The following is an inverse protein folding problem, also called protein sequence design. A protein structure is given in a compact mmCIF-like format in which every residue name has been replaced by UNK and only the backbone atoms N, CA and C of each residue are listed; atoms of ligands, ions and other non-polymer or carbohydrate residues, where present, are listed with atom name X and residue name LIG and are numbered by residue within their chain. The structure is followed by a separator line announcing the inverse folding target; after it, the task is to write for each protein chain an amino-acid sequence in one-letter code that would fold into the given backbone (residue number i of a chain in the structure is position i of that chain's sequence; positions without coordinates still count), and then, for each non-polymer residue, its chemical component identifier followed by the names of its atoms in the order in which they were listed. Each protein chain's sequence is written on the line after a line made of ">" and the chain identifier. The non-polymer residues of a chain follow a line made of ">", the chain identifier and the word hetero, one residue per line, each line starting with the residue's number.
data_IF_967583283789
#
_entry.id   IF_967583283789
#
_cell.length_a   1.000
_cell.length_b   1.000
_cell.length_c   1.000
_cell.angle_alpha   90.00
_cell.angle_beta   90.00
_cell.angle_gamma   90.00
#
_symmetry.space_group_name_H-M   'P 1'
#
loop_
_entity.id
_entity.type
_entity.pdbx_description
1 polymer ?
#
# COMPACT_ATOMS: atom_id res chain seq x y z
N UNK A 1 -6.91 -70.44 14.49
CA UNK A 1 -6.28 -71.15 15.22
C UNK A 1 -5.87 -70.00 16.77
N UNK A 2 -6.87 -69.91 17.44
CA UNK A 2 -8.17 -70.61 18.07
C UNK A 2 -7.21 -71.73 19.20
N UNK A 3 -7.25 -71.87 20.50
CA UNK A 3 -7.02 -72.93 21.30
C UNK A 3 -6.40 -72.64 21.90
N UNK A 4 -6.37 -72.42 23.28
CA UNK A 4 -7.45 -72.85 24.96
C UNK A 4 -6.98 -73.48 25.48
N UNK A 5 -7.12 -73.25 26.97
CA UNK A 5 -6.73 -74.38 27.97
C UNK A 5 -6.81 -73.50 29.65
N UNK A 6 -7.99 -73.01 29.73
CA UNK A 6 -8.37 -73.86 30.55
C UNK A 6 -8.30 -73.64 32.36
N UNK A 7 -9.00 -73.62 33.02
CA UNK A 7 -10.06 -74.75 33.51
C UNK A 7 -11.05 -73.83 34.67
N UNK A 8 -12.62 -73.76 34.34
CA UNK A 8 -13.77 -74.11 35.00
C UNK A 8 -13.29 -74.85 36.60
N UNK A 9 -13.84 -74.49 37.73
CA UNK A 9 -15.06 -75.47 38.11
C UNK A 9 -15.45 -74.32 39.98
N UNK A 10 -16.56 -74.24 39.71
CA UNK A 10 -17.71 -74.54 40.89
C UNK A 10 -17.60 -73.71 41.88
N UNK A 11 -18.58 -72.62 42.25
CA UNK A 11 -20.08 -72.37 42.23
C UNK A 11 -19.70 -73.14 43.75
N UNK A 12 -20.17 -72.46 45.03
CA UNK A 12 -21.34 -72.39 45.80
C UNK A 12 -21.51 -71.45 46.72
N UNK A 13 -23.07 -71.07 46.64
CA UNK A 13 -24.01 -70.85 48.13
C UNK A 13 -23.27 -69.49 48.73
N UNK A 14 -24.22 -68.17 48.56
CA UNK A 14 -25.48 -67.82 49.12
C UNK A 14 -24.71 -67.19 50.50
N UNK A 15 -25.44 -66.11 50.87
CA UNK A 15 -25.62 -65.46 52.31
C UNK A 15 -24.94 -65.17 53.55
N UNK A 16 -24.49 -63.93 53.47
CA UNK A 16 -25.20 -62.98 54.58
C UNK A 16 -24.49 -61.70 53.74
N UNK A 17 -26.10 -61.01 54.50
CA UNK A 17 -26.18 -59.76 55.10
C UNK A 17 -25.51 -59.25 56.56
N UNK A 18 -24.20 -58.53 56.72
CA UNK A 18 -23.70 -58.26 58.17
C UNK A 18 -23.34 -57.02 58.07
N UNK A 19 -24.14 -56.00 58.99
CA UNK A 19 -22.96 -54.53 58.91
C UNK A 19 -21.93 -54.61 58.82
N UNK A 20 -20.89 -53.43 58.38
CA UNK A 20 -19.69 -52.83 58.31
C UNK A 20 -19.56 -51.30 57.70
N UNK A 21 -20.43 -50.58 58.51
CA UNK A 21 -20.68 -49.20 58.29
C UNK A 21 -19.69 -48.36 59.14
N UNK A 22 -18.79 -48.67 59.96
CA UNK A 22 -17.72 -48.44 60.52
C UNK A 22 -16.57 -48.14 60.14
N UNK A 23 -16.24 -48.98 59.20
CA UNK A 23 -14.60 -48.88 58.44
C UNK A 23 -14.84 -47.88 57.32
N UNK A 24 -15.53 -46.57 56.70
CA UNK A 24 -15.31 -45.96 56.02
C UNK A 24 -15.32 -45.01 56.25
N UNK A 25 -15.57 -44.00 57.70
CA UNK A 25 -15.65 -42.93 58.06
C UNK A 25 -14.00 -42.61 58.51
N UNK A 26 -13.70 -43.99 59.31
CA UNK A 26 -11.60 -43.73 59.71
C UNK A 26 -11.46 -43.63 58.61
N UNK A 27 -11.31 -44.15 57.70
CA UNK A 27 -10.40 -44.03 56.11
C UNK A 27 -10.41 -42.59 55.09
N UNK A 28 -11.88 -42.35 55.35
CA UNK A 28 -12.32 -41.23 55.41
C UNK A 28 -11.48 -39.53 55.99
N UNK A 29 -11.35 -40.14 57.13
CA UNK A 29 -10.66 -38.54 57.88
C UNK A 29 -9.62 -39.12 57.74
N UNK A 30 -8.56 -40.21 57.90
CA UNK A 30 -7.40 -40.30 57.56
C UNK A 30 -6.99 -39.60 56.30
N UNK A 31 -7.64 -40.01 55.17
CA UNK A 31 -7.12 -39.34 53.82
C UNK A 31 -7.36 -38.14 53.75
N UNK A 32 -8.42 -37.13 54.34
CA UNK A 32 -8.53 -35.77 54.55
C UNK A 32 -7.65 -35.69 55.03
N UNK A 33 -6.96 -35.63 56.72
CA UNK A 33 -5.89 -35.34 57.36
C UNK A 33 -4.53 -35.22 56.97
N UNK A 34 -4.66 -36.29 55.72
CA UNK A 34 -3.32 -36.44 55.18
C UNK A 34 -3.35 -35.18 53.93
N UNK A 35 -4.10 -35.21 53.15
CA UNK A 35 -4.53 -33.76 52.00
C UNK A 35 -4.16 -32.37 52.76
N UNK A 36 -4.93 -32.26 53.89
CA UNK A 36 -4.63 -31.29 54.94
C UNK A 36 -3.16 -30.78 54.94
N UNK A 37 -2.22 -32.32 55.82
CA UNK A 37 -1.00 -31.57 55.76
C UNK A 37 -0.28 -31.73 54.46
N UNK A 38 -1.07 -32.25 53.33
CA UNK A 38 0.26 -32.12 52.49
C UNK A 38 -0.04 -30.65 51.99
N UNK A 39 -1.67 -30.10 51.49
CA UNK A 39 -1.63 -28.58 51.49
C UNK A 39 -1.20 -27.79 52.52
N UNK A 40 -1.03 -27.53 53.85
CA UNK A 40 -0.29 -26.98 54.43
C UNK A 40 1.15 -27.33 54.17
N UNK A 41 1.66 -28.28 54.23
CA UNK A 41 3.09 -28.10 53.22
C UNK A 41 3.56 -27.69 52.23
N UNK A 42 2.76 -27.35 51.19
CA UNK A 42 2.49 -27.36 49.82
C UNK A 42 2.52 -25.15 50.21
N UNK A 43 1.60 -25.41 50.57
CA UNK A 43 1.72 -24.03 51.42
C UNK A 43 2.75 -23.22 52.29
N UNK A 44 3.70 -24.00 53.48
CA UNK A 44 4.62 -23.85 53.57
C UNK A 44 5.88 -24.02 52.72
N UNK A 45 5.68 -23.96 51.58
CA UNK A 45 6.49 -24.35 50.47
C UNK A 45 6.55 -22.94 49.38
N UNK A 46 5.10 -22.44 49.54
CA UNK A 46 4.90 -22.16 48.21
C UNK A 46 4.38 -19.95 49.43
N UNK A 47 4.79 -20.55 50.94
CA UNK A 47 4.64 -19.06 51.68
C UNK A 47 5.54 -17.90 50.93
N UNK A 48 4.93 -16.91 50.55
CA UNK A 48 5.69 -15.67 49.56
C UNK A 48 6.69 -14.98 50.35
N UNK A 49 6.54 -15.22 51.61
CA UNK A 49 8.20 -14.86 52.93
C UNK A 49 9.59 -15.50 52.37
N UNK A 50 9.33 -16.78 51.26
CA UNK A 50 11.32 -17.22 51.31
C UNK A 50 11.24 -17.33 49.65
N UNK A 51 10.73 -16.03 49.00
CA UNK A 51 11.09 -15.62 47.43
C UNK A 51 11.89 -13.93 47.95
N UNK A 52 12.84 -13.75 49.21
CA UNK A 52 13.80 -13.05 49.87
C UNK A 52 14.56 -11.88 48.20
N UNK A 53 14.59 -12.43 46.96
CA UNK A 53 14.93 -11.53 45.91
C UNK A 53 14.45 -11.38 44.90
N UNK A 54 13.97 -10.30 44.38
CA UNK A 54 13.04 -10.21 43.46
C UNK A 54 13.64 -10.86 42.14
N UNK A 55 12.47 -11.55 41.30
CA UNK A 55 12.47 -12.16 40.30
C UNK A 55 13.37 -11.62 39.08
N UNK A 56 13.49 -9.88 38.93
CA UNK A 56 14.59 -9.63 37.98
C UNK A 56 16.38 -9.75 38.36
N UNK A 57 15.96 -9.58 39.58
CA UNK A 57 17.50 -9.79 40.04
C UNK A 57 17.87 -10.54 39.35
N UNK A 58 17.57 -12.22 40.21
CA UNK A 58 18.40 -13.49 39.09
C UNK A 58 18.33 -13.02 37.85
N UNK A 59 17.25 -12.89 37.11
CA UNK A 59 17.63 -12.28 35.49
C UNK A 59 18.94 -11.62 35.24
N UNK A 60 18.99 -10.35 35.78
CA UNK A 60 19.86 -9.97 35.99
C UNK A 60 21.29 -10.39 36.21
N UNK A 61 21.47 -11.76 37.51
CA UNK A 61 22.73 -12.19 37.24
C UNK A 61 22.97 -13.12 36.29
N UNK A 62 21.52 -13.86 35.65
CA UNK A 62 22.36 -14.54 34.50
C UNK A 62 22.61 -13.96 33.04
N UNK A 63 22.11 -12.37 33.05
CA UNK A 63 22.61 -11.61 31.99
C UNK A 63 24.06 -11.43 31.84
N UNK A 64 24.08 -11.03 33.06
CA UNK A 64 25.69 -10.54 33.45
C UNK A 64 26.61 -11.62 33.45
N UNK A 65 26.17 -13.00 34.08
CA UNK A 65 26.86 -13.92 33.33
C UNK A 65 26.51 -14.18 32.18
N UNK A 66 26.26 -14.09 31.00
CA UNK A 66 26.50 -14.62 29.80
C UNK A 66 27.04 -13.41 28.90
N UNK A 67 27.06 -12.34 29.29
CA UNK A 67 27.51 -11.31 28.97
C UNK A 67 29.07 -11.04 29.41
N UNK A 68 29.64 -11.79 30.35
CA UNK A 68 30.78 -11.62 30.93
C UNK A 68 30.59 -10.46 31.53
N UNK A 69 29.74 -9.77 31.83
CA UNK A 69 29.97 -8.09 33.11
C UNK A 69 30.66 -8.32 33.64
N UNK A 70 31.62 -7.56 34.36
CA UNK A 70 32.26 -7.81 35.48
C UNK A 70 31.35 -7.39 37.05
N UNK A 71 31.63 -7.97 38.20
CA UNK A 71 31.14 -7.77 39.07
C UNK A 71 30.57 -6.52 39.80
N UNK A 72 31.94 -5.67 39.58
CA UNK A 72 31.96 -4.37 40.29
C UNK A 72 30.62 -3.85 39.46
N UNK A 73 30.53 -4.12 38.27
CA UNK A 73 29.20 -3.40 37.26
C UNK A 73 27.95 -4.23 37.28
N UNK A 74 27.90 -5.53 37.99
CA UNK A 74 27.09 -6.09 38.09
C UNK A 74 26.10 -5.47 39.16
N UNK A 75 27.26 -5.24 40.48
CA UNK A 75 27.04 -4.97 41.99
C UNK A 75 26.36 -3.62 41.78
N UNK A 76 26.71 -2.52 41.01
CA UNK A 76 26.35 -1.70 40.46
C UNK A 76 25.07 -1.27 40.35
N UNK A 77 24.88 -2.37 39.40
CA UNK A 77 23.10 -2.70 38.69
C UNK A 77 22.09 -3.40 39.85
N UNK A 78 22.35 -4.24 40.07
CA UNK A 78 21.68 -4.87 41.80
C UNK A 78 20.99 -3.59 42.46
N UNK A 79 21.79 -2.42 42.55
CA UNK A 79 22.15 -1.36 43.09
C UNK A 79 20.68 -0.33 42.86
N UNK A 80 20.38 -0.96 41.57
CA UNK A 80 19.22 0.22 40.85
C UNK A 80 17.79 -0.44 41.20
N UNK A 81 16.96 0.25 40.97
CA UNK A 81 15.69 0.26 40.95
C UNK A 81 15.40 -0.42 39.90
N UNK A 82 14.51 -1.47 39.56
CA UNK A 82 13.76 -2.06 38.31
C UNK A 82 13.74 -1.58 37.45
N UNK A 83 12.90 -0.35 37.72
CA UNK A 83 12.55 0.95 36.52
C UNK A 83 13.61 1.66 35.86
N UNK A 84 15.01 1.93 36.38
CA UNK A 84 15.90 2.33 35.71
C UNK A 84 16.77 1.30 35.26
N UNK A 85 16.72 0.12 35.43
CA UNK A 85 17.61 -0.88 34.82
C UNK A 85 18.09 -0.90 33.52
N UNK A 86 17.12 -0.37 33.01
CA UNK A 86 17.76 -0.53 31.38
C UNK A 86 18.17 0.20 30.71
N UNK A 87 17.95 1.47 31.62
CA UNK A 87 19.21 2.76 30.81
C UNK A 87 20.48 2.53 31.68
N UNK A 88 20.59 2.11 32.67
CA UNK A 88 21.92 1.47 33.41
C UNK A 88 23.02 0.44 33.35
N UNK A 89 21.94 -0.57 32.46
CA UNK A 89 22.45 -1.49 31.49
C UNK A 89 22.82 -1.52 30.35
N UNK A 90 22.05 -0.41 29.56
CA UNK A 90 22.93 0.10 28.65
C UNK A 90 23.74 0.67 28.25
N UNK A 91 24.13 1.11 29.59
CA UNK A 91 25.47 1.95 29.94
C UNK A 91 26.87 0.92 30.29
N UNK A 92 26.37 0.13 31.20
CA UNK A 92 27.34 -0.84 31.83
C UNK A 92 27.69 -1.72 30.07
N UNK A 93 26.94 -2.31 29.43
CA UNK A 93 26.76 -3.09 28.34
C UNK A 93 28.08 -2.34 27.29
N UNK A 94 27.36 -0.93 27.06
CA UNK A 94 28.39 -0.46 25.83
C UNK A 94 29.34 0.49 26.44
N UNK A 95 29.86 -0.07 27.73
CA UNK A 95 31.62 -0.07 28.48
C UNK A 95 31.46 1.28 29.19
N UNK A 96 30.67 1.69 29.06
CA UNK A 96 31.03 2.97 29.80
C UNK A 96 31.44 2.45 31.19
N UNK A 97 32.61 3.70 31.74
CA UNK A 97 33.56 3.66 32.72
C UNK A 97 32.51 3.75 34.23
N UNK A 98 32.54 2.64 35.28
CA UNK A 98 31.95 2.74 36.19
C UNK A 98 31.98 3.58 36.95
N UNK A 99 33.03 4.69 36.88
CA UNK A 99 33.31 5.99 37.75
C UNK A 99 32.57 6.95 37.30
N UNK A 100 32.22 6.94 35.89
CA UNK A 100 31.60 7.40 35.12
C UNK A 100 29.93 7.34 35.23
N UNK A 101 29.24 6.33 35.15
CA UNK A 101 28.48 5.74 35.35
C UNK A 101 27.88 6.25 36.87
N UNK A 102 28.85 5.87 38.37
CA UNK A 102 28.93 5.94 39.35
C UNK A 102 28.55 7.74 39.88
N UNK A 103 29.08 8.73 39.01
CA UNK A 103 29.24 9.99 38.64
C UNK A 103 27.96 10.71 38.20
N UNK A 104 27.32 10.01 37.58
CA UNK A 104 25.72 10.72 36.60
C UNK A 104 24.69 9.72 38.00
N UNK A 105 24.74 8.86 38.57
CA UNK A 105 23.82 8.44 39.69
C UNK A 105 24.53 9.24 40.64
N UNK A 106 25.50 9.51 41.08
CA UNK A 106 25.25 10.86 42.28
C UNK A 106 25.16 12.11 41.94
N UNK A 107 24.67 12.80 40.84
CA UNK A 107 23.85 13.89 40.57
C UNK A 107 22.55 13.73 40.49
N UNK A 108 22.08 13.96 40.39
CA UNK A 108 19.92 13.83 40.37
C UNK A 108 19.97 14.31 38.33
N UNK A 109 20.86 13.22 37.71
CA UNK A 109 20.46 12.99 36.26
C UNK A 109 19.44 12.77 35.87
N UNK A 110 18.43 13.22 34.48
CA UNK A 110 17.27 13.01 33.88
C UNK A 110 17.65 11.46 33.25
N UNK A 111 16.89 10.86 32.69
CA UNK A 111 16.96 9.32 31.95
C UNK A 111 17.47 10.10 30.95
N UNK A 112 16.80 11.00 30.21
CA UNK A 112 17.36 11.84 29.19
C UNK A 112 18.46 12.11 28.65
N UNK A 113 19.31 12.64 29.80
CA UNK A 113 20.68 13.26 29.77
C UNK A 113 21.62 11.80 29.90
N UNK A 114 21.38 11.04 30.71
CA UNK A 114 21.90 9.53 30.45
C UNK A 114 21.89 8.97 29.13
N UNK A 115 21.23 8.68 28.33
CA UNK A 115 21.53 8.39 27.55
C UNK A 115 21.98 8.75 26.38
N UNK A 116 21.82 10.42 26.38
CA UNK A 116 22.72 11.03 25.63
C UNK A 116 24.13 10.89 25.75
N UNK A 117 24.27 11.01 27.50
CA UNK A 117 25.81 10.67 27.66
C UNK A 117 26.33 9.50 27.04
N UNK A 118 25.61 8.30 27.59
CA UNK A 118 26.08 6.88 26.77
C UNK A 118 25.92 7.07 24.96
N UNK A 119 25.24 7.56 24.67
CA UNK A 119 24.93 7.96 23.18
C UNK A 119 26.27 8.08 22.85
N UNK A 120 27.09 9.59 23.63
CA UNK A 120 28.01 10.28 23.10
C UNK A 120 29.53 9.05 23.57
N UNK A 121 29.35 8.28 24.61
CA UNK A 121 30.56 7.71 24.64
C UNK A 121 30.38 6.73 23.84
N UNK A 122 29.39 5.59 23.21
CA UNK A 122 29.14 4.93 21.63
C UNK A 122 29.90 5.03 20.76
N UNK A 123 29.83 7.35 20.24
CA UNK A 123 29.91 7.15 19.68
C UNK A 123 31.43 8.17 19.32
N UNK A 124 32.11 7.91 20.42
CA UNK A 124 33.50 8.01 20.82
C UNK A 124 34.60 6.85 20.44
N UNK A 125 33.44 5.67 21.14
CA UNK A 125 34.65 4.17 20.66
C UNK A 125 34.38 3.67 19.75
N UNK A 126 33.55 3.92 18.94
CA UNK A 126 33.14 3.40 17.47
C UNK A 126 34.13 4.27 16.57
N UNK A 127 35.34 4.14 16.47
CA UNK A 127 36.14 4.73 15.64
C UNK A 127 35.23 4.06 14.35
N UNK A 128 34.63 4.95 13.64
CA UNK A 128 34.48 4.81 12.40
C UNK A 128 36.10 4.89 11.47
N UNK A 129 36.30 3.86 11.04
CA UNK A 129 37.58 3.98 10.53
C UNK A 129 38.01 5.27 9.54
N UNK A 130 39.02 5.75 9.78
CA UNK A 130 38.91 6.92 9.04
C UNK A 130 38.21 7.04 7.75
N UNK A 131 38.60 5.95 6.72
CA UNK A 131 37.82 5.76 5.64
C UNK A 131 36.34 5.07 5.23
N UNK A 132 35.47 4.76 6.14
CA UNK A 132 33.91 4.75 6.92
C UNK A 132 33.26 6.02 6.87
N UNK A 133 34.11 6.65 7.74
CA UNK A 133 33.32 7.93 8.03
C UNK A 133 33.75 8.94 6.74
N UNK A 134 34.67 8.92 5.85
CA UNK A 134 35.43 9.49 4.47
C UNK A 134 34.10 9.26 3.87
N UNK A 135 34.24 7.80 3.56
CA UNK A 135 33.07 7.39 2.24
C UNK A 135 31.45 7.56 2.90
N UNK A 136 31.13 7.78 3.77
CA UNK A 136 29.51 8.69 4.20
C UNK A 136 29.76 9.94 4.14
N UNK A 137 30.73 10.72 4.62
CA UNK A 137 30.77 12.24 3.83
C UNK A 137 30.86 12.05 2.19
N UNK A 138 31.17 11.61 1.13
CA UNK A 138 31.26 11.31 0.27
C UNK A 138 29.96 10.98 -0.60
N UNK A 139 29.38 10.04 0.58
CA UNK A 139 27.78 9.45 -0.07
C UNK A 139 26.91 10.43 0.22
N UNK A 140 27.13 10.92 1.19
CA UNK A 140 26.60 12.45 1.49
C UNK A 140 25.99 13.59 0.37
N UNK A 141 27.38 13.77 0.19
CA UNK A 141 27.87 14.68 -1.20
C UNK A 141 27.23 14.35 -2.82
N UNK A 142 27.22 13.08 -2.84
CA UNK A 142 26.73 12.47 -4.21
C UNK A 142 25.35 12.53 -3.83
N UNK A 143 24.46 12.24 -2.99
CA UNK A 143 23.18 12.02 -2.43
C UNK A 143 22.70 13.69 -2.87
N UNK A 144 23.81 14.88 -2.28
CA UNK A 144 23.42 15.87 -2.73
C UNK A 144 23.19 16.53 -4.03
N UNK A 145 24.57 16.39 -4.29
CA UNK A 145 24.53 16.31 -5.41
C UNK A 145 23.72 16.38 -6.88
N UNK A 146 23.33 14.88 -6.73
CA UNK A 146 22.35 13.98 -7.80
C UNK A 146 21.24 15.03 -7.77
N UNK A 147 20.55 15.17 -6.36
CA UNK A 147 19.31 15.78 -6.09
C UNK A 147 19.25 16.79 -6.35
N UNK A 148 20.25 18.10 -6.90
CA UNK A 148 20.42 19.47 -7.14
C UNK A 148 20.19 19.07 -8.69
N UNK A 149 20.40 18.18 -9.25
CA UNK A 149 20.62 17.70 -10.98
C UNK A 149 19.55 17.54 -11.23
N UNK A 150 19.07 16.73 -10.65
CA UNK A 150 17.08 16.02 -10.34
C UNK A 150 16.53 17.13 -11.07
N UNK A 151 16.92 18.64 -9.29
CA UNK A 151 15.51 19.30 -9.28
C UNK A 151 15.91 20.23 -10.26
N UNK A 152 16.86 20.43 -10.92
CA UNK A 152 17.69 21.32 -12.34
C UNK A 152 16.80 20.61 -13.96
N UNK A 153 16.68 19.42 -13.87
CA UNK A 153 16.57 18.76 -14.81
C UNK A 153 14.91 18.83 -14.91
N UNK A 154 13.89 18.23 -13.62
CA UNK A 154 12.76 18.52 -13.48
C UNK A 154 12.21 19.91 -13.77
N UNK A 155 12.68 21.02 -13.11
CA UNK A 155 12.25 22.74 -13.80
C UNK A 155 12.62 22.96 -14.62
N UNK A 156 13.32 22.24 -15.44
CA UNK A 156 14.02 22.63 -16.73
C UNK A 156 12.73 22.30 -17.96
N UNK A 157 12.40 20.77 -17.59
CA UNK A 157 11.34 20.00 -18.23
C UNK A 157 9.90 20.37 -18.13
N UNK A 158 9.57 20.80 -17.06
CA UNK A 158 8.61 21.74 -16.81
C UNK A 158 8.55 23.30 -17.43
N UNK A 159 9.45 23.66 -17.24
CA UNK A 159 9.40 25.18 -17.85
C UNK A 159 9.07 24.58 -19.62
N UNK A 160 9.71 24.20 -20.39
CA UNK A 160 9.93 23.21 -21.90
C UNK A 160 8.28 23.05 -22.49
N UNK A 161 7.78 21.84 -20.91
CA UNK A 161 5.69 21.38 -21.48
C UNK A 161 5.38 22.90 -21.05
N UNK A 162 5.49 23.74 -20.14
CA UNK A 162 4.38 24.79 -19.70
C UNK A 162 4.60 26.54 -21.27
N UNK A 163 6.22 26.04 -21.76
CA UNK A 163 6.22 27.15 -23.09
C UNK A 163 5.50 26.63 -23.77
N UNK A 164 5.99 24.91 -24.22
CA UNK A 164 5.13 24.61 -25.47
C UNK A 164 3.21 24.44 -25.19
N UNK A 165 2.92 23.86 -24.70
CA UNK A 165 1.41 24.45 -23.82
C UNK A 165 0.88 25.38 -24.15
N UNK A 166 1.53 26.46 -23.87
CA UNK A 166 1.32 27.98 -23.93
C UNK A 166 1.20 28.58 -25.32
N UNK A 167 2.42 28.30 -26.52
CA UNK A 167 2.50 28.45 -27.99
C UNK A 167 1.23 27.72 -28.83
N UNK A 168 1.11 26.43 -28.48
CA UNK A 168 0.61 25.84 -28.74
C UNK A 168 -1.03 26.07 -28.81
N UNK A 169 -1.48 27.25 -26.88
CA UNK A 169 -3.10 27.83 -26.95
C UNK A 169 -2.43 28.89 -27.73
N UNK A 170 -1.70 29.40 -27.84
CA UNK A 170 -1.78 30.54 -28.53
C UNK A 170 -1.91 30.37 -29.78
N UNK A 171 -1.24 29.69 -30.43
CA UNK A 171 -1.48 29.05 -31.69
C UNK A 171 -2.78 28.87 -31.84
N UNK A 172 -3.53 27.42 -31.71
CA UNK A 172 -4.72 27.45 -31.65
C UNK A 172 -6.35 28.66 -31.71
N UNK A 173 -5.82 29.57 -30.82
CA UNK A 173 -6.35 31.08 -30.47
C UNK A 173 -6.27 31.83 -31.76
N UNK A 174 -5.20 31.94 -32.43
CA UNK A 174 -5.00 32.32 -33.94
C UNK A 174 -6.12 31.88 -35.01
N UNK A 175 -5.25 30.47 -34.41
CA UNK A 175 -6.40 29.79 -35.49
C UNK A 175 -8.01 29.81 -35.30
N UNK A 176 -8.81 29.64 -34.34
CA UNK A 176 -10.25 30.52 -33.87
C UNK A 176 -10.56 31.40 -34.42
N UNK A 177 -9.81 32.07 -34.12
CA UNK A 177 -10.31 34.15 -34.75
C UNK A 177 -10.13 33.87 -36.21
N UNK A 178 -9.28 33.02 -37.17
CA UNK A 178 -9.05 33.03 -38.44
C UNK A 178 -10.36 32.80 -39.23
N UNK A 179 -10.75 31.60 -38.18
CA UNK A 179 -12.02 30.48 -38.57
C UNK A 179 -13.44 31.88 -38.02
N UNK A 180 -13.21 32.75 -37.37
CA UNK A 180 -14.77 33.48 -36.48
C UNK A 180 -14.66 34.68 -37.98
N UNK A 181 -13.23 35.02 -38.38
CA UNK A 181 -13.22 35.70 -39.36
C UNK A 181 -14.12 35.49 -40.55
N UNK A 182 -13.44 34.30 -41.07
CA UNK A 182 -14.09 33.37 -42.06
C UNK A 182 -15.86 33.10 -42.29
N UNK A 183 -16.01 32.51 -41.12
CA UNK A 183 -17.42 32.43 -40.61
C UNK A 183 -18.23 33.64 -40.82
N UNK A 184 -17.82 34.86 -40.60
CA UNK A 184 -18.45 36.08 -40.63
C UNK A 184 -18.66 36.67 -42.14
N UNK A 185 -17.70 36.33 -42.89
CA UNK A 185 -17.60 36.84 -44.33
C UNK A 185 -18.58 35.81 -45.01
N UNK A 186 -18.53 33.85 -44.48
CA UNK A 186 -19.41 33.39 -44.89
C UNK A 186 -21.03 33.54 -44.78
N UNK A 187 -21.39 34.25 -43.27
CA UNK A 187 -22.66 34.55 -43.34
C UNK A 187 -23.08 35.48 -43.94
N UNK A 188 -22.12 36.72 -44.22
CA UNK A 188 -22.60 37.77 -45.19
C UNK A 188 -22.53 37.48 -46.70
N UNK A 189 -21.80 36.36 -46.96
CA UNK A 189 -22.29 35.85 -48.53
C UNK A 189 -23.70 35.09 -48.37
N UNK A 190 -24.15 34.56 -47.55
CA UNK A 190 -25.27 33.44 -47.39
C UNK A 190 -26.50 34.92 -47.35
N UNK A 191 -26.28 35.90 -46.44
CA UNK A 191 -27.34 36.72 -46.27
C UNK A 191 -27.77 37.44 -47.69
N UNK A 192 -26.42 37.86 -48.25
CA UNK A 192 -26.59 38.45 -49.94
C UNK A 192 -27.36 37.18 -50.73
N UNK A 193 -26.80 36.25 -51.48
CA UNK A 193 -27.32 35.41 -51.57
C UNK A 193 -28.51 35.01 -51.65
N UNK A 194 -29.21 34.94 -50.50
CA UNK A 194 -31.06 34.46 -49.90
C UNK A 194 -31.49 35.99 -50.16
N UNK A 195 -30.98 37.14 -50.30
CA UNK A 195 -31.07 38.36 -50.56
C UNK A 195 -31.42 38.38 -52.16
N UNK A 196 -30.57 38.11 -53.19
CA UNK A 196 -31.13 37.63 -54.18
C UNK A 196 -31.76 36.02 -54.55
N UNK A 197 -32.20 35.37 -54.23
CA UNK A 197 -33.16 34.67 -54.20
C UNK A 197 -34.39 34.90 -54.11
N UNK A 198 -34.62 35.86 -52.83
CA UNK A 198 -35.61 36.38 -52.86
C UNK A 198 -36.57 37.61 -53.67
N UNK A 199 -34.97 38.15 -54.28
CA UNK A 199 -35.58 38.86 -55.56
C UNK A 199 -36.17 38.26 -56.60
N UNK A 200 -35.23 37.29 -56.98
CA UNK A 200 -35.67 36.40 -58.32
C UNK A 200 -36.89 35.72 -57.58
N UNK A 201 -36.75 35.21 -56.70
CA UNK A 201 -38.79 34.68 -56.41
C UNK A 201 -39.36 35.55 -56.56
N UNK A 202 -39.21 36.67 -56.33
CA UNK A 202 -40.21 38.00 -56.23
C UNK A 202 -40.31 38.46 -58.03
N UNK A 203 -39.23 38.01 -58.63
CA UNK A 203 -39.80 38.59 -60.43
C UNK A 203 -40.41 37.86 -60.83
N UNK A 204 -39.91 35.94 -60.33
CA UNK A 204 -40.97 34.94 -60.95
C UNK A 204 -42.28 35.17 -60.81
N UNK A 205 -42.86 35.60 -59.66
CA UNK A 205 -43.91 35.71 -59.03
C UNK A 205 -44.69 36.51 -60.57
N UNK A 206 -44.23 37.19 -61.09
CA UNK A 206 -45.13 38.19 -62.33
C UNK A 206 -44.68 37.85 -63.77
N UNK A 207 -44.42 36.10 -63.42
CA UNK A 207 -44.43 35.04 -64.97
C UNK A 207 -44.62 34.14 -64.39
N UNK A 208 -45.80 33.32 -64.77
CA UNK A 208 -46.45 32.26 -64.90
C UNK A 208 -45.33 30.88 -65.54
N UNK A 209 -45.54 29.76 -65.11
CA UNK A 209 -44.32 28.75 -64.61
C UNK A 209 -44.67 27.90 -65.99
N UNK A 210 -43.01 27.48 -65.97
CA UNK A 210 -42.91 26.16 -67.28
C UNK A 210 -41.42 25.92 -67.02
N UNK A 211 -41.71 24.16 -66.56
CA UNK A 211 -40.67 23.37 -67.10
C UNK A 211 -39.41 23.27 -66.01
N UNK A 212 -39.27 21.47 -65.78
CA UNK A 212 -38.18 21.00 -64.63
C UNK A 212 -36.80 20.84 -65.79
N UNK A 213 -35.99 20.70 -64.63
CA UNK A 213 -34.72 19.13 -64.52
C UNK A 213 -34.50 19.34 -63.83
N UNK A 214 -34.59 18.32 -63.12
CA UNK A 214 -33.37 18.05 -61.58
C UNK A 214 -32.57 17.19 -62.16
N UNK A 215 -31.21 17.68 -62.33
CA UNK A 215 -29.78 16.75 -62.31
C UNK A 215 -29.55 16.85 -60.83
N UNK A 216 -29.83 15.67 -60.32
CA UNK A 216 -29.44 14.95 -59.31
C UNK A 216 -27.86 15.48 -59.28
N UNK A 217 -26.72 15.91 -58.33
CA UNK A 217 -25.70 15.37 -58.12
C UNK A 217 -25.44 14.48 -56.62
N UNK A 218 -24.53 13.99 -56.25
CA UNK A 218 -24.46 12.52 -55.78
C UNK A 218 -24.62 13.03 -54.09
N UNK A 219 -26.48 12.15 -53.65
CA UNK A 219 -26.53 12.56 -52.39
C UNK A 219 -25.78 11.39 -51.35
N UNK A 220 -25.17 10.18 -52.39
CA UNK A 220 -24.19 9.24 -51.25
C UNK A 220 -23.21 10.05 -50.65
N UNK A 221 -22.18 10.81 -51.36
CA UNK A 221 -21.49 10.85 -50.62
C UNK A 221 -21.30 12.30 -49.35
N UNK A 222 -22.47 12.53 -48.80
CA UNK A 222 -22.61 13.65 -47.86
C UNK A 222 -23.24 12.53 -46.76
N UNK A 223 -23.62 11.54 -46.61
CA UNK A 223 -23.96 10.39 -45.91
C UNK A 223 -22.75 9.65 -45.51
N UNK A 224 -22.05 9.72 -46.08
CA UNK A 224 -20.77 8.80 -45.32
C UNK A 224 -19.81 9.69 -44.57
N UNK A 225 -19.48 10.63 -44.61
CA UNK A 225 -19.10 12.31 -43.73
C UNK A 225 -19.85 12.62 -42.90
N UNK A 226 -21.28 12.16 -42.63
CA UNK A 226 -21.82 12.37 -41.48
C UNK A 226 -21.93 11.04 -40.88
N UNK A 227 -21.93 10.10 -41.28
CA UNK A 227 -21.44 8.37 -40.10
C UNK A 227 -19.99 8.62 -39.59
N UNK A 228 -19.17 9.11 -40.37
CA UNK A 228 -17.50 9.17 -39.69
C UNK A 228 -17.58 10.16 -38.41
N UNK A 229 -18.31 11.55 -38.72
CA UNK A 229 -18.84 12.13 -37.46
C UNK A 229 -19.81 11.82 -36.43
N UNK A 230 -20.67 10.60 -36.48
CA UNK A 230 -21.47 10.76 -35.26
C UNK A 230 -20.57 9.27 -34.60
N UNK A 231 -19.62 8.65 -35.28
CA UNK A 231 -18.55 7.57 -34.68
C UNK A 231 -17.27 8.48 -33.62
N UNK A 232 -16.90 9.27 -34.48
CA UNK A 232 -16.20 9.89 -33.24
C UNK A 232 -16.81 10.82 -32.15
N UNK A 233 -17.97 11.31 -32.19
CA UNK A 233 -18.19 11.70 -30.76
C UNK A 233 -19.03 10.47 -30.07
N UNK A 234 -19.38 9.23 -30.52
CA UNK A 234 -19.83 8.54 -29.69
C UNK A 234 -18.38 7.63 -28.92
N UNK A 235 -17.21 8.22 -29.63
CA UNK A 235 -15.96 7.28 -29.31
C UNK A 235 -15.29 8.47 -28.03
N UNK A 236 -15.66 9.07 -28.35
CA UNK A 236 -15.53 10.69 -27.51
C UNK A 236 -16.33 10.27 -25.91
N UNK A 237 -17.83 10.62 -25.83
CA UNK A 237 -18.48 10.51 -25.01
C UNK A 237 -18.28 9.44 -24.28
N UNK A 238 -18.12 7.98 -24.79
CA UNK A 238 -18.13 6.44 -24.41
C UNK A 238 -16.54 6.04 -23.65
N UNK A 239 -15.61 6.72 -24.05
CA UNK A 239 -14.40 5.63 -23.45
C UNK A 239 -13.39 7.27 -23.29
N UNK A 240 -13.65 8.39 -23.95
CA UNK A 240 -12.37 9.80 -23.25
C UNK A 240 -13.36 10.34 -22.30
N UNK A 241 -14.64 10.89 -22.40
CA UNK A 241 -14.99 11.58 -21.28
C UNK A 241 -15.49 10.38 -19.70
N UNK A 242 -14.94 9.03 -19.87
CA UNK A 242 -15.66 8.38 -18.82
C UNK A 242 -14.71 8.50 -18.12
N UNK A 243 -14.88 8.95 -16.94
CA UNK A 243 -13.45 8.36 -15.85
C UNK A 243 -13.41 7.32 -15.19
N UNK A 244 -14.04 5.84 -15.28
CA UNK A 244 -13.51 4.81 -15.57
C UNK A 244 -12.19 4.06 -15.64
N UNK A 245 -12.16 4.49 -17.23
CA UNK A 245 -10.90 4.38 -17.95
C UNK A 245 -9.74 5.53 -17.20
N UNK A 246 -8.73 4.30 -17.25
CA UNK A 246 -7.12 4.93 -16.77
C UNK A 246 -7.02 5.78 -18.09
N UNK A 247 -5.74 6.95 -18.47
CA UNK A 247 -5.33 7.43 -19.61
C UNK A 247 -4.68 6.58 -20.24
N UNK A 248 -3.90 5.33 -19.64
CA UNK A 248 -3.24 4.10 -20.38
C UNK A 248 -4.21 3.79 -21.24
N UNK A 249 -5.62 3.12 -20.85
CA UNK A 249 -6.38 2.28 -21.65
C UNK A 249 -7.39 3.64 -22.62
N UNK A 250 -7.57 4.51 -22.71
CA UNK A 250 -7.78 5.73 -23.11
C UNK A 250 -6.80 5.73 -24.68
N UNK A 251 -5.50 5.80 -24.45
CA UNK A 251 -4.13 6.20 -25.39
C UNK A 251 -4.43 4.67 -26.18
N UNK A 252 -4.70 3.75 -25.42
CA UNK A 252 -4.74 2.36 -26.04
C UNK A 252 -6.32 2.62 -27.47
N UNK A 253 -7.11 2.88 -26.82
CA UNK A 253 -8.25 2.87 -27.50
C UNK A 253 -8.37 4.00 -28.28
N UNK A 254 -7.29 4.82 -28.71
CA UNK A 254 -6.98 5.96 -29.50
C UNK A 254 -6.41 5.28 -30.70
N UNK A 255 -5.76 4.48 -30.06
CA UNK A 255 -4.53 3.80 -31.29
C UNK A 255 -5.19 2.77 -31.94
N UNK A 256 -6.58 2.12 -31.43
CA UNK A 256 -7.08 1.14 -31.75
C UNK A 256 -8.21 1.72 -32.88
N UNK A 257 -8.31 3.18 -32.76
CA UNK A 257 -9.46 4.21 -33.64
C UNK A 257 -8.66 4.87 -34.96
N UNK A 258 -7.68 5.13 -34.50
CA UNK A 258 -6.90 5.62 -35.21
C UNK A 258 -6.15 4.14 -36.56
N UNK A 259 -6.12 2.98 -36.49
CA UNK A 259 -6.02 2.18 -37.09
C UNK A 259 -7.35 1.47 -37.81
N UNK A 260 -8.16 2.75 -37.58
CA UNK A 260 -9.81 2.41 -38.72
C UNK A 260 -10.80 0.84 -37.37
N UNK A 261 -10.70 1.15 -36.67
CA UNK A 261 -11.70 0.08 -35.90
C UNK A 261 -12.87 0.98 -35.89
N UNK A 262 -13.97 0.53 -35.98
CA UNK A 262 -15.08 1.07 -35.98
C UNK A 262 -15.09 1.26 -34.62
N UNK A 263 -16.54 1.80 -34.02
CA UNK A 263 -17.10 1.44 -32.39
C UNK A 263 -17.33 0.33 -31.95
N UNK A 264 -18.51 -0.53 -32.70
CA UNK A 264 -18.37 -1.54 -32.61
C UNK A 264 -17.55 -2.45 -32.49
N UNK A 265 -16.44 -2.76 -33.24
CA UNK A 265 -15.35 -3.21 -33.10
C UNK A 265 -14.41 -3.27 -31.70
N UNK A 266 -14.14 -1.71 -31.56
CA UNK A 266 -13.90 -1.45 -30.17
C UNK A 266 -14.50 -2.09 -28.94
N UNK A 267 -15.99 -1.72 -28.90
CA UNK A 267 -16.98 -2.52 -27.77
C UNK A 267 -16.96 -3.77 -27.70
N UNK A 268 -16.35 -4.55 -28.45
CA UNK A 268 -16.06 -6.33 -28.08
C UNK A 268 -14.91 -6.57 -26.74
N UNK A 269 -13.60 -5.36 -27.09
CA UNK A 269 -12.91 -5.70 -25.93
C UNK A 269 -12.32 -4.30 -25.41
N UNK A 270 -13.30 -3.31 -25.16
CA UNK A 270 -13.23 -2.01 -24.24
C UNK A 270 -13.98 -2.46 -23.29
N UNK A 271 -13.39 -2.37 -21.69
CA UNK A 271 -13.72 -2.31 -20.82
C UNK A 271 -12.96 -1.48 -19.45
N UNK A 272 -13.94 -0.61 -18.79
CA UNK A 272 -12.38 -0.29 -17.65
C UNK A 272 -11.76 -1.09 -17.09
N UNK A 273 -12.41 -2.23 -16.60
CA UNK A 273 -12.25 -3.36 -15.81
C UNK A 273 -10.99 -4.33 -16.13
N UNK A 274 -10.63 -3.94 -17.39
CA UNK A 274 -9.88 -4.79 -17.64
C UNK A 274 -7.82 -4.10 -18.13
N UNK A 275 -7.28 -4.51 -18.21
CA UNK A 275 -5.52 -3.52 -18.46
C UNK A 275 -5.47 -3.72 -19.66
N UNK A 276 -4.89 -2.96 -20.08
CA UNK A 276 -4.57 -2.56 -21.42
C UNK A 276 -3.47 -4.00 -21.72
N UNK A 277 -3.16 -4.73 -21.57
CA UNK A 277 -2.61 -6.25 -22.05
C UNK A 277 -3.68 -6.99 -22.02
N UNK A 278 -4.57 -7.08 -21.35
CA UNK A 278 -5.89 -7.83 -21.30
C UNK A 278 -6.87 -7.35 -22.81
N UNK A 279 -6.86 -6.56 -22.53
CA UNK A 279 -7.56 -5.41 -24.18
C UNK A 279 -6.80 -5.84 -25.27
N UNK A 280 -5.31 -6.14 -25.21
CA UNK A 280 -4.45 -5.96 -26.63
C UNK A 280 -4.46 -7.93 -26.59
N UNK A 281 -4.72 -8.27 -26.05
CA UNK A 281 -4.64 -10.39 -25.89
C UNK A 281 -6.14 -10.35 -26.95
N UNK A 282 -7.43 -9.76 -25.73
CA UNK A 282 -8.45 -9.99 -26.43
C UNK A 282 -9.08 -9.14 -28.08
N UNK A 283 -8.19 -8.22 -28.24
CA UNK A 283 -8.23 -7.94 -29.52
C UNK A 283 -7.36 -8.80 -30.62
N UNK A 284 -6.52 -9.04 -30.47
CA UNK A 284 -5.34 -10.13 -31.13
C UNK A 284 -6.67 -11.37 -31.73
N UNK A 285 -7.33 -12.25 -30.35
CA UNK A 285 -8.44 -13.30 -30.43
C UNK A 285 -9.52 -13.10 -31.01
N UNK A 286 -10.05 -11.42 -31.25
CA UNK A 286 -11.04 -10.75 -32.19
C UNK A 286 -10.58 -10.78 -33.32
N UNK A 287 -9.13 -10.25 -33.80
CA UNK A 287 -9.07 -10.05 -35.26
C UNK A 287 -8.36 -11.46 -36.00
N UNK A 288 -8.30 -12.36 -34.85
CA UNK A 288 -7.94 -13.96 -35.74
C UNK A 288 -9.60 -14.78 -35.61
N UNK A 289 -10.25 -14.21 -35.48
CA UNK A 289 -11.59 -14.99 -35.49
C UNK A 289 -12.45 -14.49 -36.71
N UNK A 290 -12.32 -13.20 -36.75
CA UNK A 290 -13.71 -12.42 -37.11
C UNK A 290 -12.73 -11.50 -38.56
N UNK A 291 -11.54 -11.27 -38.49
CA UNK A 291 -11.19 -10.22 -39.39
C UNK A 291 -9.98 -11.01 -40.55
N UNK A 292 -10.25 -12.63 -40.44
CA UNK A 292 -9.68 -13.54 -41.89
C UNK A 292 -11.00 -13.15 -42.78
#
# INVERSE_FOLDING_TARGET
>A
MKDEGGIAELSEMEEKKGDDDAGKENLGQKSEKHKEKILDKILEIHSPEKMTVPVWKHALEVMCRILKIPEEKEQFLQGCREEELDVWFRGVYEGVPLAELKGMRGKEWTEGEIKARILQHIKQRIPLSEGVYQKILELQQQARDALADYAYIRDTYLQEITESRKQERDAQQHVLEAKDETICIQKERITELEGKIRNLKRGKNQAEPAKKENTKPSFLEHFKKGRKSVEIIRFREMYLDDPDYSSEQKEFLLNCFEENLSFEELARFASPALTVEQMSRLRRIYEKRYRT
#
